data_IF_858690870023
#
_entry.id   IF_858690870023
#
_cell.length_a   1.000
_cell.length_b   1.000
_cell.length_c   1.000
_cell.angle_alpha   90.00
_cell.angle_beta   90.00
_cell.angle_gamma   90.00
#
_symmetry.space_group_name_H-M   'P 1'
#
loop_
_entity.id
_entity.type
_entity.pdbx_description
1 polymer ?
#
# COMPACT_ATOMS: atom_id res chain seq x y z
N UNK A 1 -4.53 -22.02 19.54
CA UNK A 1 -5.05 -21.66 18.55
C UNK A 1 -4.22 -20.40 17.62
N UNK A 2 -3.34 -21.26 16.75
CA UNK A 2 -2.72 -20.43 15.68
C UNK A 2 -3.11 -20.12 14.44
N UNK A 3 -3.51 -18.74 14.18
CA UNK A 3 -4.06 -18.31 13.07
C UNK A 3 -3.12 -18.82 11.85
N UNK A 4 -3.50 -19.87 10.85
CA UNK A 4 -2.89 -20.47 9.99
C UNK A 4 -2.12 -19.23 8.93
N UNK A 5 -0.56 -19.16 9.03
CA UNK A 5 0.36 -18.69 7.87
C UNK A 5 -0.67 -17.75 6.85
N UNK A 6 -1.07 -18.51 5.85
CA UNK A 6 -2.40 -17.59 5.11
C UNK A 6 -3.18 -16.45 5.44
N UNK A 7 -3.79 -16.84 6.35
CA UNK A 7 -4.97 -16.04 7.45
C UNK A 7 -4.26 -14.59 7.49
N UNK A 8 -3.06 -15.06 8.35
CA UNK A 8 -2.43 -13.97 8.48
C UNK A 8 -2.09 -13.20 7.70
N UNK A 9 -1.81 -13.23 6.70
CA UNK A 9 -2.00 -12.07 5.94
C UNK A 9 -2.29 -11.64 4.67
N UNK A 10 -3.63 -12.62 4.67
CA UNK A 10 -4.66 -11.94 3.93
C UNK A 10 -5.62 -11.04 4.24
N UNK A 11 -5.58 -11.06 5.89
CA UNK A 11 -6.24 -9.64 6.80
C UNK A 11 -6.06 -8.69 6.89
N UNK A 12 -4.37 -8.07 6.98
CA UNK A 12 -3.54 -7.23 6.93
C UNK A 12 -4.10 -6.53 5.40
N UNK A 13 -3.64 -7.77 4.04
CA UNK A 13 -3.94 -7.04 2.62
C UNK A 13 -5.18 -6.59 2.25
N UNK A 14 -6.31 -7.26 3.14
CA UNK A 14 -7.91 -6.55 2.57
C UNK A 14 -7.97 -5.29 3.51
N UNK A 15 -7.69 -5.49 4.88
CA UNK A 15 -7.60 -4.03 5.88
C UNK A 15 -6.61 -3.19 4.50
N UNK A 16 -5.37 -3.15 4.06
CA UNK A 16 -4.56 -2.35 3.56
C UNK A 16 -5.63 -1.87 2.45
N UNK A 17 -6.16 -2.55 1.65
CA UNK A 17 -7.02 -1.66 0.32
C UNK A 17 -7.92 -1.25 0.52
N UNK A 18 -8.51 -1.30 1.86
CA UNK A 18 -10.01 -0.37 2.42
C UNK A 18 -9.21 0.94 2.94
N UNK A 19 -7.94 0.86 3.54
CA UNK A 19 -7.62 2.06 4.53
C UNK A 19 -7.01 2.92 2.70
N UNK A 20 -6.66 2.46 1.64
CA UNK A 20 -6.44 2.93 0.24
C UNK A 20 -7.53 3.88 0.00
N UNK A 21 -8.21 3.01 -0.33
CA UNK A 21 -9.73 3.30 -0.76
C UNK A 21 -10.35 4.82 -0.10
N UNK A 22 -10.29 4.58 1.36
CA UNK A 22 -11.01 5.74 2.47
C UNK A 22 -9.83 6.64 2.07
N UNK A 23 -8.28 6.59 2.00
CA UNK A 23 -7.90 7.68 1.97
C UNK A 23 -8.21 8.42 0.20
N UNK A 24 -8.15 7.58 -0.95
CA UNK A 24 -8.96 7.73 -1.82
C UNK A 24 -9.89 9.02 -2.01
N UNK A 25 -10.69 8.74 -0.75
CA UNK A 25 -11.66 9.14 -0.84
C UNK A 25 -12.09 10.12 -0.18
N UNK A 26 -11.35 10.48 0.87
CA UNK A 26 -10.84 11.40 1.68
C UNK A 26 -10.20 13.15 0.59
N UNK A 27 -9.50 12.35 -0.63
CA UNK A 27 -9.20 13.40 -1.33
C UNK A 27 -10.28 14.36 -2.13
N UNK A 28 -11.19 13.99 -2.34
CA UNK A 28 -12.78 14.47 -2.56
C UNK A 28 -13.39 15.06 -1.76
N UNK A 29 -13.14 15.20 -0.52
CA UNK A 29 -13.55 15.87 0.75
C UNK A 29 -13.24 17.14 1.23
N UNK A 30 -14.12 17.94 0.37
CA UNK A 30 -13.67 19.42 0.45
C UNK A 30 -13.73 19.89 1.91
N UNK A 31 -12.39 20.41 2.34
CA UNK A 31 -12.42 20.44 3.69
C UNK A 31 -11.69 21.86 3.96
N UNK A 32 -12.54 22.78 3.55
CA UNK A 32 -12.11 24.44 3.63
C UNK A 32 -12.77 24.86 4.88
N UNK A 33 -13.48 24.15 5.61
CA UNK A 33 -14.15 24.69 6.85
C UNK A 33 -13.59 24.29 8.35
N UNK A 34 -12.65 22.96 8.19
CA UNK A 34 -11.95 22.31 9.12
C UNK A 34 -10.83 21.66 9.04
N UNK A 35 -9.76 22.44 8.10
CA UNK A 35 -8.61 21.75 8.20
C UNK A 35 -7.68 20.88 9.63
N UNK A 36 -7.63 21.36 10.66
CA UNK A 36 -7.49 20.83 12.18
C UNK A 36 -8.33 19.32 11.86
N UNK A 37 -8.80 19.01 11.42
CA UNK A 37 -10.19 17.64 11.79
C UNK A 37 -9.35 16.75 10.45
N UNK A 38 -9.16 17.39 8.91
CA UNK A 38 -8.43 16.48 8.14
C UNK A 38 -7.53 16.30 7.70
N UNK A 39 -6.64 16.91 8.95
CA UNK A 39 -4.95 16.40 9.31
C UNK A 39 -5.55 15.42 10.59
N UNK A 40 -5.64 15.57 11.15
CA UNK A 40 -6.12 14.41 12.15
C UNK A 40 -6.39 13.35 11.66
N UNK A 41 -7.72 13.02 10.99
CA UNK A 41 -8.01 12.07 10.16
C UNK A 41 -6.88 11.30 9.53
N UNK A 42 -6.42 12.61 8.75
CA UNK A 42 -5.40 12.13 7.43
C UNK A 42 -4.16 10.91 8.09
N UNK A 43 -3.69 11.72 9.25
CA UNK A 43 -2.49 10.99 10.02
C UNK A 43 -2.67 9.68 10.80
N UNK A 44 -3.83 9.80 11.12
CA UNK A 44 -4.69 8.54 11.97
C UNK A 44 -5.18 7.42 10.79
N UNK A 45 -5.18 7.95 9.55
CA UNK A 45 -5.25 6.67 8.19
C UNK A 45 -3.62 6.50 8.31
N UNK A 46 -3.02 7.12 7.85
CA UNK A 46 -1.56 7.00 7.99
C UNK A 46 -1.07 6.12 8.65
N UNK A 47 -1.02 5.99 9.98
CA UNK A 47 -0.64 5.36 11.28
C UNK A 47 -1.32 4.17 10.86
N UNK A 48 -2.70 4.20 10.52
CA UNK A 48 -3.26 2.57 10.30
C UNK A 48 -3.08 2.28 9.04
N UNK A 49 -1.96 2.91 7.97
CA UNK A 49 -1.85 2.52 6.77
C UNK A 49 -0.24 1.51 7.03
N UNK A 50 0.32 2.32 8.08
CA UNK A 50 2.13 2.07 8.16
C UNK A 50 1.72 0.54 9.35
N UNK A 51 0.86 0.83 10.25
CA UNK A 51 1.47 -0.40 11.27
C UNK A 51 0.18 -1.47 9.74
N UNK A 52 -0.44 -1.24 9.37
CA UNK A 52 -0.87 -3.06 8.19
C UNK A 52 0.49 -2.92 7.36
N UNK A 53 1.04 -2.42 6.55
CA UNK A 53 2.41 -2.14 6.41
C UNK A 53 3.33 -3.11 6.53
N UNK A 54 3.07 -2.96 8.36
CA UNK A 54 4.50 -3.37 8.46
C UNK A 54 4.19 -5.06 9.06
N UNK A 55 2.73 -5.70 9.15
CA UNK A 55 2.11 -6.54 9.47
C UNK A 55 2.58 -7.52 7.78
N UNK A 56 2.22 -6.89 6.59
CA UNK A 56 2.27 -7.15 5.14
C UNK A 56 3.67 -7.46 5.23
N UNK A 57 4.66 -6.79 5.16
CA UNK A 57 6.24 -6.90 4.91
C UNK A 57 6.96 -7.89 5.93
N UNK A 58 6.45 -7.59 7.18
CA UNK A 58 6.47 -8.60 8.24
C UNK A 58 6.67 -10.04 7.51
N UNK A 59 5.20 -10.15 7.35
CA UNK A 59 4.63 -11.80 7.14
C UNK A 59 5.27 -12.33 5.68
N UNK A 60 5.47 -11.29 4.22
CA UNK A 60 5.57 -11.32 2.79
C UNK A 60 7.37 -12.22 3.17
N UNK A 61 8.12 -10.30 3.72
CA UNK A 61 9.59 -11.23 4.31
C UNK A 61 9.92 -12.95 4.86
N UNK A 62 8.87 -12.73 5.83
CA UNK A 62 9.08 -13.84 6.42
C UNK A 62 8.64 -15.22 6.22
N UNK A 63 7.98 -15.17 4.86
CA UNK A 63 7.37 -16.21 4.00
C UNK A 63 9.03 -16.52 2.57
N UNK A 64 9.25 -15.22 2.66
CA UNK A 64 10.85 -15.27 1.52
C UNK A 64 12.15 -15.69 2.38
N UNK A 65 12.32 -15.37 2.98
CA UNK A 65 13.12 -16.16 4.17
C UNK A 65 12.80 -17.58 4.42
N UNK A 66 11.47 -18.13 4.42
CA UNK A 66 11.87 -19.85 5.18
C UNK A 66 12.18 -20.44 3.29
N UNK A 67 11.82 -19.54 2.32
CA UNK A 67 12.23 -19.89 0.84
C UNK A 67 14.00 -20.59 0.71
N UNK A 68 13.79 -21.05 -0.43
CA UNK A 68 15.89 -20.96 -0.68
C UNK A 68 15.95 -19.36 -0.81
N UNK A 69 17.50 -19.29 -0.72
CA UNK A 69 17.83 -17.57 -0.90
C UNK A 69 17.63 -17.03 -2.16
N UNK A 70 17.21 -16.94 -2.98
CA UNK A 70 17.35 -16.45 -4.27
C UNK A 70 15.63 -15.89 -3.98
N UNK A 71 14.59 -16.31 -3.23
CA UNK A 71 13.61 -15.48 -3.38
C UNK A 71 13.44 -14.38 -2.32
N UNK A 72 14.41 -14.28 -1.53
CA UNK A 72 14.55 -12.90 -1.05
C UNK A 72 15.46 -12.21 -0.89
N UNK A 73 16.21 -12.60 -2.45
CA UNK A 73 16.59 -11.65 -3.34
C UNK A 73 15.74 -10.80 -3.98
N UNK A 74 14.68 -11.66 -4.37
CA UNK A 74 13.39 -11.24 -5.34
C UNK A 74 12.23 -10.47 -4.26
N UNK A 75 12.80 -10.35 -3.36
CA UNK A 75 11.81 -9.62 -2.62
C UNK A 75 12.06 -8.63 -2.35
N UNK A 76 13.71 -8.28 -1.83
CA UNK A 76 13.93 -6.83 -1.62
C UNK A 76 14.49 -6.18 -2.56
N UNK A 77 14.55 -7.01 -4.42
CA UNK A 77 14.80 -6.43 -5.30
C UNK A 77 12.80 -5.65 -5.59
N UNK A 78 11.81 -6.22 -5.21
CA UNK A 78 10.78 -5.54 -5.12
C UNK A 78 10.65 -4.61 -4.81
N UNK A 79 11.02 -4.52 -3.43
CA UNK A 79 10.98 -3.20 -2.83
C UNK A 79 11.31 -2.03 -3.13
N UNK A 80 12.77 -2.22 -3.81
CA UNK A 80 13.92 -1.41 -4.65
C UNK A 80 12.75 -1.08 -5.28
N UNK A 81 12.54 -1.71 -6.73
CA UNK A 81 11.44 -1.57 -7.75
C UNK A 81 10.63 -0.75 -7.23
N UNK A 82 9.88 -0.83 -6.40
CA UNK A 82 8.89 0.24 -5.93
C UNK A 82 9.02 1.61 -5.59
N UNK A 83 10.04 1.81 -4.33
CA UNK A 83 10.66 3.22 -4.20
C UNK A 83 11.20 3.69 -5.33
N UNK A 84 11.79 3.00 -6.87
CA UNK A 84 12.11 3.85 -8.11
C UNK A 84 11.09 3.92 -8.31
N UNK A 85 9.83 3.79 -8.80
CA UNK A 85 8.51 3.81 -9.70
C UNK A 85 7.68 4.95 -8.35
N UNK A 86 8.18 5.07 -7.26
CA UNK A 86 7.30 6.33 -6.36
C UNK A 86 8.06 7.55 -6.75
N UNK A 87 9.75 7.38 -6.81
CA UNK A 87 10.09 8.62 -7.36
C UNK A 87 10.10 8.93 -8.62
N UNK A 88 10.06 8.15 -9.44
CA UNK A 88 9.60 8.80 -11.12
C UNK A 88 8.50 9.40 -11.06
N UNK A 89 7.45 8.61 -10.58
CA UNK A 89 6.03 9.04 -10.04
C UNK A 89 6.15 10.88 -9.56
N UNK A 90 6.70 10.90 -8.67
CA UNK A 90 6.57 11.85 -7.73
C UNK A 90 7.50 13.27 -9.24
N UNK A 91 8.91 12.74 -10.11
CA UNK A 91 9.22 13.90 -10.66
C UNK A 91 8.72 14.16 -11.68
N UNK A 92 7.54 13.06 -12.44
CA UNK A 92 6.60 13.58 -13.33
C UNK A 92 5.46 14.42 -12.67
N UNK A 93 5.04 14.26 -11.40
CA UNK A 93 3.98 15.26 -10.48
C UNK A 93 4.87 16.69 -10.20
N UNK A 94 5.95 16.69 -10.53
CA UNK A 94 6.32 18.11 -10.15
C UNK A 94 6.70 18.60 -11.74
N UNK A 95 6.93 17.88 -12.80
CA UNK A 95 6.97 18.14 -13.74
C UNK A 95 5.63 18.36 -14.87
N UNK A 96 4.96 17.86 -14.37
CA UNK A 96 3.16 18.07 -14.60
C UNK A 96 2.69 18.73 -14.85
N UNK A 97 3.11 20.30 -13.77
CA UNK A 97 2.39 21.43 -13.25
C UNK A 97 0.66 20.76 -12.53
N UNK A 98 0.25 19.53 -12.37
CA UNK A 98 -1.10 19.24 -12.46
C UNK A 98 -1.14 19.74 -10.76
N UNK A 99 -2.66 20.12 -10.48
CA UNK A 99 -2.70 20.62 -9.42
C UNK A 99 -2.79 19.19 -8.58
N UNK A 100 -1.77 19.76 -6.84
CA UNK A 100 -1.90 18.84 -6.36
C UNK A 100 -2.92 17.45 -5.62
N UNK A 101 -4.15 17.77 -5.57
CA UNK A 101 -5.61 17.11 -5.64
C UNK A 101 -5.74 15.95 -6.94
N UNK A 102 -5.43 16.52 -8.01
CA UNK A 102 -5.32 15.13 -9.00
C UNK A 102 -4.30 14.84 -9.27
N UNK A 103 -2.90 14.92 -8.64
CA UNK A 103 -1.66 13.71 -8.27
C UNK A 103 -1.87 13.02 -7.62
N UNK A 104 -2.40 13.33 -6.19
CA UNK A 104 -2.52 12.80 -4.98
C UNK A 104 -3.52 11.03 -5.80
N UNK A 105 -4.76 12.21 -6.41
CA UNK A 105 -5.56 10.96 -6.39
C UNK A 105 -5.33 9.79 -7.67
N UNK A 106 -4.59 9.85 -8.80
CA UNK A 106 -3.54 9.71 -9.36
C UNK A 106 -2.56 8.30 -9.18
N UNK A 107 -1.65 9.43 -7.68
CA UNK A 107 -0.84 7.96 -6.66
C UNK A 107 -1.98 7.17 -6.03
N UNK A 108 -2.80 7.18 -5.46
CA UNK A 108 -3.61 6.71 -4.28
C UNK A 108 -4.29 5.62 -4.99
N UNK A 109 -4.68 5.96 -6.53
CA UNK A 109 -5.51 5.03 -7.43
C UNK A 109 -4.98 3.90 -7.70
N UNK A 110 -3.13 4.50 -8.43
CA UNK A 110 -1.81 3.59 -8.66
C UNK A 110 -1.64 2.57 -7.73
N UNK A 111 -1.78 2.93 -6.42
CA UNK A 111 -1.12 2.31 -5.43
C UNK A 111 -2.33 1.17 -5.28
N UNK A 112 -3.64 1.40 -5.12
CA UNK A 112 -5.06 0.48 -4.81
C UNK A 112 -4.38 -0.52 -6.17
N UNK A 113 -4.87 0.03 -7.49
CA UNK A 113 -4.77 -1.06 -8.26
C UNK A 113 -3.06 -1.88 -8.16
N UNK A 114 -1.95 -1.52 -7.98
CA UNK A 114 -0.94 -2.39 -7.27
C UNK A 114 -1.53 -3.50 -6.24
N UNK A 115 -1.92 -2.19 -5.31
CA UNK A 115 -2.70 -3.62 -4.19
C UNK A 115 -3.59 -5.03 -4.65
N UNK A 116 -4.17 -4.29 -5.14
CA UNK A 116 -5.01 -5.38 -6.03
C UNK A 116 -4.83 -6.80 -6.43
N UNK A 117 -3.38 -6.27 -7.56
CA UNK A 117 -2.67 -7.25 -8.01
C UNK A 117 -2.36 -8.12 -7.45
N UNK A 118 -1.50 -7.62 -6.31
CA UNK A 118 -0.56 -8.18 -5.65
C UNK A 118 -1.69 -9.43 -4.28
N UNK A 119 -2.92 -8.71 -4.21
CA UNK A 119 -3.90 -9.56 -3.28
C UNK A 119 -4.51 -10.79 -4.43
N UNK A 120 -4.60 -10.62 -5.79
CA UNK A 120 -4.91 -11.57 -6.61
C UNK A 120 -4.09 -12.65 -7.00
N UNK A 121 -2.63 -12.20 -7.02
CA UNK A 121 -1.26 -12.76 -7.35
C UNK A 121 -1.22 -14.18 -5.69
N UNK A 122 -1.57 -12.86 -4.52
CA UNK A 122 -1.52 -13.93 -3.44
C UNK A 122 -2.23 -15.24 -3.13
N UNK A 123 -3.65 -14.72 -4.13
CA UNK A 123 -4.93 -15.45 -3.82
C UNK A 123 -4.73 -17.23 -4.80
N UNK A 124 -3.72 -16.34 -5.97
CA UNK A 124 -3.15 -17.60 -6.86
C UNK A 124 -2.48 -18.49 -6.15
N UNK A 125 -1.32 -17.96 -5.61
CA UNK A 125 -0.27 -19.09 -4.89
C UNK A 125 -0.94 -19.72 -3.66
N UNK A 126 -2.12 -19.31 -3.08
CA UNK A 126 -2.45 -20.28 -2.17
C UNK A 126 -3.54 -21.11 -2.71
N UNK A 127 -3.65 -21.29 -4.01
CA UNK A 127 -4.56 -21.60 -4.92
C UNK A 127 -3.84 -23.07 -5.39
N UNK A 128 -2.30 -23.00 -5.60
CA UNK A 128 -1.63 -23.84 -6.13
C UNK A 128 -0.81 -24.43 -5.19
#
# INVERSE_FOLDING_TARGET
>A
MWLQPSKRIQWPLMAMIILFLFTTLIVFVDTDNSQTTFFAVTITTVVAINAMCGFVQGGGTGIAGSLPKKYMGYNVNGMALGGMLASVAQILSLLGNTKPENSAFFYFTTATVFLCITFVFFRLTLRS
#
